data_IF_354095969851
#
_entry.id   IF_354095969851
#
_cell.length_a   1.000
_cell.length_b   1.000
_cell.length_c   1.000
_cell.angle_alpha   90.00
_cell.angle_beta   90.00
_cell.angle_gamma   90.00
#
_symmetry.space_group_name_H-M   'P 1'
#
loop_
_entity.id
_entity.type
_entity.pdbx_description
1 polymer ?
#
# COMPACT_ATOMS: atom_id res chain seq x y z
N UNK A 1 15.56 -3.97 5.02
CA UNK A 1 16.60 -5.27 4.44
C UNK A 1 16.23 -6.08 4.20
N UNK A 2 16.33 -6.85 3.55
CA UNK A 2 15.66 -8.27 2.09
C UNK A 2 16.00 -9.14 3.68
N UNK A 3 15.29 -10.32 3.44
CA UNK A 3 15.18 -11.47 4.83
C UNK A 3 16.93 -11.73 4.42
N UNK A 4 17.26 -12.79 5.38
CA UNK A 4 18.31 -13.49 5.61
C UNK A 4 18.43 -14.31 4.36
N UNK A 5 19.45 -14.90 3.67
CA UNK A 5 19.90 -15.83 2.71
C UNK A 5 18.95 -17.67 2.91
N UNK A 6 18.55 -18.28 2.10
CA UNK A 6 17.57 -19.31 2.78
C UNK A 6 16.27 -18.87 2.82
N UNK A 7 16.19 -18.13 3.37
CA UNK A 7 14.74 -17.69 3.56
C UNK A 7 13.84 -18.19 2.63
N UNK A 8 12.65 -18.81 3.03
CA UNK A 8 11.48 -19.13 1.63
C UNK A 8 10.62 -17.86 2.02
N UNK A 9 10.12 -17.49 0.82
CA UNK A 9 9.32 -16.14 0.12
C UNK A 9 8.88 -16.39 -0.91
N UNK A 10 7.46 -15.93 -0.57
CA UNK A 10 6.26 -15.56 -1.59
C UNK A 10 6.65 -14.19 -2.19
N UNK A 11 6.39 -14.21 -3.48
CA UNK A 11 5.80 -12.59 -3.87
C UNK A 11 4.64 -12.43 -4.11
N UNK A 12 3.66 -10.97 -3.88
CA UNK A 12 2.91 -10.77 -4.11
C UNK A 12 2.51 -9.41 -4.91
N UNK A 13 2.01 -9.07 -5.69
CA UNK A 13 1.61 -7.90 -6.58
C UNK A 13 0.42 -7.89 -7.11
N UNK A 14 0.50 -6.85 -8.15
CA UNK A 14 -0.82 -6.97 -9.52
C UNK A 14 -0.72 -7.69 -10.27
N UNK A 15 -1.22 -8.49 -11.04
CA UNK A 15 -1.69 -9.05 -12.13
C UNK A 15 -2.38 -9.04 -12.91
N UNK A 16 -4.08 -8.75 -12.50
CA UNK A 16 -4.98 -8.56 -13.12
C UNK A 16 -5.16 -7.29 -14.05
N UNK A 17 -5.51 -6.87 -15.29
CA UNK A 17 -5.68 -5.61 -15.77
C UNK A 17 -4.02 -5.15 -16.62
N UNK A 18 -2.99 -6.04 -16.36
CA UNK A 18 -1.58 -5.42 -16.76
C UNK A 18 -1.36 -6.55 -18.00
N UNK A 19 -0.67 -6.32 -18.86
CA UNK A 19 -0.50 -6.95 -20.35
C UNK A 19 0.67 -8.11 -19.53
N UNK A 20 0.07 -9.24 -20.02
CA UNK A 20 0.80 -10.95 -19.91
C UNK A 20 0.54 -10.86 -18.66
N UNK A 21 -0.16 -10.30 -17.42
CA UNK A 21 -0.81 -10.58 -15.97
C UNK A 21 0.57 -10.65 -15.32
N UNK A 22 1.27 -9.19 -15.78
CA UNK A 22 2.21 -9.14 -15.13
C UNK A 22 3.90 -9.57 -14.56
N UNK A 23 3.54 -10.95 -15.41
CA UNK A 23 4.67 -11.81 -15.46
C UNK A 23 5.87 -11.61 -15.47
N UNK A 24 6.18 -10.97 -16.63
CA UNK A 24 7.74 -10.29 -16.48
C UNK A 24 7.66 -9.70 -15.31
N UNK A 25 7.41 -8.99 -14.48
CA UNK A 25 8.04 -8.63 -13.44
C UNK A 25 8.21 -9.39 -12.09
N UNK A 26 7.50 -10.18 -11.89
CA UNK A 26 7.52 -11.41 -11.09
C UNK A 26 8.58 -12.12 -11.58
N UNK A 27 8.90 -12.14 -12.86
CA UNK A 27 10.70 -13.06 -12.96
C UNK A 27 11.45 -12.53 -13.06
N UNK A 28 11.52 -11.14 -12.95
CA UNK A 28 12.26 -10.29 -12.81
C UNK A 28 12.97 -9.96 -11.40
N UNK A 29 11.57 -9.72 -10.31
CA UNK A 29 11.67 -10.02 -9.35
C UNK A 29 12.36 -11.26 -8.52
N UNK A 30 12.17 -12.37 -9.03
CA UNK A 30 12.20 -13.61 -8.80
C UNK A 30 13.12 -13.87 -8.93
N UNK A 31 14.16 -13.74 -9.91
CA UNK A 31 15.43 -13.59 -10.37
C UNK A 31 16.67 -12.55 -9.29
N UNK A 32 16.31 -11.20 -9.16
CA UNK A 32 16.69 -10.84 -8.24
C UNK A 32 17.04 -11.06 -6.50
N UNK A 33 15.70 -11.85 -5.78
CA UNK A 33 15.64 -12.09 -4.96
C UNK A 33 16.54 -13.48 -4.98
N UNK A 34 16.65 -14.36 -5.64
CA UNK A 34 17.14 -15.83 -6.15
C UNK A 34 18.59 -15.84 -5.99
N UNK A 35 19.41 -14.30 -7.16
CA UNK A 35 20.61 -14.16 -7.04
C UNK A 35 21.05 -13.56 -5.83
N UNK A 36 20.09 -12.75 -4.59
CA UNK A 36 20.51 -12.73 -3.16
C UNK A 36 20.26 -14.19 -2.47
N UNK A 37 19.85 -14.86 -2.76
CA UNK A 37 20.40 -16.05 -2.06
C UNK A 37 18.65 -16.99 -1.37
N UNK A 38 17.79 -16.13 -1.69
CA UNK A 38 16.11 -16.58 -1.47
C UNK A 38 15.82 -17.55 -1.77
N UNK A 39 15.30 -18.58 -1.38
CA UNK A 39 13.70 -19.18 -2.41
C UNK A 39 12.66 -18.66 -2.29
N UNK A 40 12.20 -18.60 -3.82
CA UNK A 40 11.20 -17.66 -4.14
C UNK A 40 9.92 -18.83 -4.47
N UNK A 41 8.58 -18.23 -4.16
CA UNK A 41 7.46 -18.98 -4.34
C UNK A 41 7.02 -17.64 -5.21
N UNK A 42 6.57 -17.89 -6.54
CA UNK A 42 5.88 -17.03 -7.72
C UNK A 42 4.86 -17.03 -7.79
N UNK A 43 3.63 -16.59 -7.78
CA UNK A 43 2.32 -16.83 -8.48
C UNK A 43 2.72 -17.09 -9.94
N UNK A 44 3.22 -16.04 -10.51
CA UNK A 44 3.67 -16.72 -12.00
C UNK A 44 4.30 -17.84 -12.71
N UNK A 45 4.83 -18.37 -12.04
CA UNK A 45 5.92 -19.25 -11.41
C UNK A 45 4.92 -20.58 -11.73
N UNK A 46 3.90 -20.62 -10.66
CA UNK A 46 3.32 -21.51 -10.41
C UNK A 46 1.83 -21.84 -11.20
N UNK A 47 1.50 -20.82 -11.44
CA UNK A 47 0.60 -20.76 -12.73
C UNK A 47 1.06 -20.85 -14.01
N UNK A 48 2.27 -20.99 -14.46
CA UNK A 48 2.93 -21.26 -15.58
C UNK A 48 3.11 -23.10 -15.56
N UNK A 49 3.39 -23.68 -14.38
CA UNK A 49 3.66 -24.85 -13.73
C UNK A 49 2.00 -25.73 -13.75
N UNK A 50 0.86 -25.15 -13.36
CA UNK A 50 -0.21 -25.67 -13.85
C UNK A 50 -0.69 -25.59 -15.57
N UNK A 51 0.11 -24.89 -16.30
CA UNK A 51 0.13 -24.79 -18.03
C UNK A 51 -0.73 -23.51 -18.70
N UNK A 52 -0.25 -22.71 -17.57
CA UNK A 52 -1.30 -21.23 -17.86
C UNK A 52 -0.09 -20.37 -18.88
N UNK A 53 -0.63 -20.43 -20.19
CA UNK A 53 0.02 -19.29 -20.95
C UNK A 53 0.36 -17.76 -21.07
N UNK A 54 0.59 -17.24 -20.24
CA UNK A 54 0.45 -15.56 -20.15
C UNK A 54 0.11 -14.52 -21.71
N UNK A 55 0.65 -15.62 -22.58
CA UNK A 55 0.24 -14.70 -23.91
C UNK A 55 -0.69 -15.17 -24.75
N UNK A 56 -1.32 -16.54 -24.52
CA UNK A 56 -2.24 -16.84 -25.12
C UNK A 56 -3.89 -17.12 -24.54
N UNK A 57 -3.60 -17.26 -23.01
CA UNK A 57 -4.88 -17.58 -22.20
C UNK A 57 -5.17 -16.84 -21.22
N UNK A 58 -6.51 -16.56 -21.27
CA UNK A 58 -7.52 -16.00 -20.38
C UNK A 58 -7.95 -16.72 -19.15
N UNK A 59 -7.00 -15.78 -18.09
CA UNK A 59 -7.90 -16.52 -16.79
C UNK A 59 -9.28 -16.63 -16.75
N UNK A 60 -9.52 -17.54 -16.53
CA UNK A 60 -11.52 -17.64 -15.68
C UNK A 60 -11.59 -17.55 -14.40
N UNK A 61 -13.04 -17.34 -14.48
CA UNK A 61 -13.16 -17.29 -12.74
C UNK A 61 -12.90 -18.52 -12.00
N UNK A 62 -12.67 -19.93 -12.87
CA UNK A 62 -12.65 -20.61 -11.71
C UNK A 62 -11.12 -20.97 -11.39
N UNK A 63 -10.38 -20.70 -12.59
CA UNK A 63 -8.58 -20.69 -12.85
C UNK A 63 -8.39 -19.77 -12.19
N UNK A 64 -8.87 -18.67 -11.53
CA UNK A 64 -8.62 -17.61 -10.50
C UNK A 64 -8.45 -17.64 -8.79
N UNK A 65 -10.19 -18.47 -9.36
CA UNK A 65 -10.53 -18.93 -7.51
C UNK A 65 -9.49 -20.39 -7.00
N UNK A 66 -9.18 -21.41 -8.01
CA UNK A 66 -7.99 -21.89 -7.82
C UNK A 66 -6.55 -21.35 -7.79
N UNK A 67 -6.19 -20.72 -8.61
CA UNK A 67 -5.21 -19.62 -8.33
C UNK A 67 -5.04 -19.25 -6.61
N UNK A 68 -5.96 -18.41 -6.68
CA UNK A 68 -5.71 -17.82 -5.03
C UNK A 68 -6.04 -18.76 -3.71
N UNK A 69 -6.39 -19.84 -4.33
CA UNK A 69 -6.49 -21.27 -3.06
C UNK A 69 -4.50 -21.39 -2.92
N UNK A 70 -4.22 -22.15 -4.29
CA UNK A 70 -2.60 -22.37 -4.28
C UNK A 70 -2.05 -21.15 -3.57
N UNK A 71 -2.04 -19.85 -4.12
CA UNK A 71 -1.24 -18.74 -3.73
C UNK A 71 -1.41 -18.67 -1.68
N UNK A 72 -2.78 -18.68 -1.58
CA UNK A 72 -2.81 -18.88 -0.14
C UNK A 72 -2.03 -19.84 0.63
N UNK A 73 -2.15 -21.21 0.10
CA UNK A 73 -1.22 -21.98 0.60
C UNK A 73 -0.24 -22.15 0.70
N UNK A 74 0.53 -21.42 -0.27
CA UNK A 74 1.83 -21.06 -0.78
C UNK A 74 2.08 -19.91 0.60
N UNK A 75 1.20 -19.14 1.03
CA UNK A 75 1.76 -17.88 2.05
C UNK A 75 1.64 -18.86 3.39
N UNK A 76 0.87 -19.67 3.96
CA UNK A 76 0.83 -20.65 4.63
C UNK A 76 2.02 -20.99 4.98
N UNK A 77 3.05 -21.33 4.19
CA UNK A 77 4.68 -22.01 4.09
C UNK A 77 5.38 -21.44 4.29
N UNK A 78 5.50 -20.17 3.76
CA UNK A 78 6.95 -19.02 3.60
C UNK A 78 7.09 -18.54 5.24
N UNK A 79 8.11 -18.31 4.92
CA UNK A 79 8.70 -17.53 6.39
C UNK A 79 8.85 -15.60 6.06
N UNK A 80 8.53 -15.04 5.00
CA UNK A 80 8.36 -13.82 4.41
C UNK A 80 7.89 -13.61 3.51
N UNK A 81 6.99 -12.34 3.05
CA UNK A 81 6.24 -12.13 2.00
C UNK A 81 6.76 -10.91 1.35
N UNK A 82 7.14 -10.89 0.29
CA UNK A 82 7.89 -9.83 -1.05
C UNK A 82 6.32 -9.31 -1.82
N UNK A 83 6.50 -7.55 -1.40
CA UNK A 83 5.30 -7.00 -2.09
C UNK A 83 5.76 -6.64 -3.25
N UNK A 84 5.81 -6.56 -4.19
CA UNK A 84 6.12 -5.91 -5.62
C UNK A 84 5.15 -4.83 -5.65
N UNK A 85 5.71 -3.43 -5.95
CA UNK A 85 5.00 -2.03 -6.56
C UNK A 85 3.79 -1.75 -7.18
N UNK A 86 2.56 -1.64 -6.64
CA UNK A 86 1.26 -1.47 -6.80
C UNK A 86 0.56 -2.65 -6.47
N UNK A 87 1.23 -3.47 -5.49
CA UNK A 87 0.33 -4.26 -4.78
C UNK A 87 -0.78 -3.90 -3.78
N UNK A 88 -0.64 -2.29 -3.07
CA UNK A 88 -1.85 -1.89 -2.70
C UNK A 88 -3.46 -1.92 -3.87
N UNK A 89 -2.87 -1.86 -4.72
CA UNK A 89 -4.40 -1.91 -6.00
C UNK A 89 -4.61 -3.09 -6.53
N UNK A 90 -3.91 -4.01 -6.04
CA UNK A 90 -4.35 -5.47 -6.45
C UNK A 90 -5.28 -6.20 -5.33
N UNK A 91 -6.28 -6.46 -5.54
CA UNK A 91 -7.58 -6.99 -4.33
C UNK A 91 -6.76 -8.48 -3.84
N UNK A 92 -5.61 -9.51 -5.05
CA UNK A 92 -5.20 -10.55 -4.83
C UNK A 92 -4.00 -10.10 -3.60
N UNK A 93 -3.13 -9.24 -4.35
CA UNK A 93 -1.83 -9.12 -3.26
C UNK A 93 -2.36 -8.39 -1.79
N UNK A 94 -3.36 -7.58 -1.59
CA UNK A 94 -3.76 -7.25 -0.56
C UNK A 94 -4.91 -8.04 0.33
N UNK A 95 -5.39 -9.03 -0.02
CA UNK A 95 -5.84 -9.99 0.94
C UNK A 95 -4.49 -10.86 0.90
N UNK A 96 -3.56 -11.30 0.47
CA UNK A 96 -2.23 -11.82 0.61
C UNK A 96 -1.65 -11.22 1.60
N UNK A 97 -1.09 -10.24 1.57
CA UNK A 97 -1.18 -9.50 2.57
C UNK A 97 -1.28 -9.48 3.81
N UNK A 98 -2.72 -9.51 4.03
CA UNK A 98 -3.32 -9.55 5.26
C UNK A 98 -3.28 -10.81 5.78
N UNK A 99 -3.43 -11.98 5.23
CA UNK A 99 -3.56 -13.67 5.68
C UNK A 99 -1.54 -13.67 5.96
N UNK A 100 -0.45 -12.84 5.39
CA UNK A 100 1.00 -13.01 6.15
C UNK A 100 0.87 -11.95 7.56
N UNK A 101 0.33 -10.72 7.28
CA UNK A 101 -0.03 -9.99 8.73
C UNK A 101 -0.92 -11.22 9.74
N UNK A 102 -1.49 -11.76 9.26
CA UNK A 102 -2.48 -12.83 10.13
C UNK A 102 -1.48 -13.44 10.91
N UNK A 103 -0.52 -14.38 9.87
CA UNK A 103 0.12 -15.23 10.61
C UNK A 103 1.83 -14.38 10.78
N UNK A 104 1.42 -13.66 11.16
CA UNK A 104 2.82 -12.85 11.70
C UNK A 104 3.97 -13.27 11.06
N UNK A 105 4.37 -13.55 9.75
CA UNK A 105 5.49 -13.16 9.27
C UNK A 105 5.99 -11.94 8.74
N UNK A 106 7.05 -11.67 8.19
CA UNK A 106 7.99 -10.42 7.61
C UNK A 106 7.48 -10.36 6.53
N UNK A 107 6.92 -8.68 6.40
CA UNK A 107 6.62 -8.65 4.65
C UNK A 107 7.59 -7.25 4.17
N UNK A 108 7.81 -7.63 3.17
CA UNK A 108 8.91 -6.57 2.77
C UNK A 108 8.50 -5.93 1.39
N UNK A 109 9.32 -4.90 1.19
CA UNK A 109 8.99 -3.96 0.11
C UNK A 109 10.09 -4.29 -1.13
N UNK A 110 9.20 -4.48 -2.69
CA UNK A 110 10.62 -4.82 -3.40
C UNK A 110 10.73 -3.65 -4.08
N UNK A 111 11.45 -3.14 -4.55
CA UNK A 111 13.08 -3.41 -4.34
C UNK A 111 13.95 -3.37 -3.14
N UNK A 112 13.07 -2.16 -2.33
CA UNK A 112 13.96 -1.43 -1.49
C UNK A 112 14.04 -2.85 -0.22
N UNK A 113 13.62 -3.62 0.24
CA UNK A 113 13.61 -4.80 1.31
C UNK A 113 13.20 -4.08 2.42
N UNK A 114 12.19 -2.92 2.62
CA UNK A 114 12.22 -2.54 3.93
C UNK A 114 11.33 -3.26 4.40
N UNK A 115 11.19 -3.46 5.42
CA UNK A 115 10.00 -4.00 5.99
C UNK A 115 8.53 -3.33 5.83
N UNK A 116 7.16 -3.65 5.40
CA UNK A 116 6.51 -3.38 5.96
C UNK A 116 5.80 -2.40 7.12
N UNK A 117 5.65 -1.69 7.03
CA UNK A 117 5.27 -1.09 8.83
C UNK A 117 6.72 -0.23 9.53
N UNK A 118 8.11 -0.96 8.51
CA UNK A 118 9.23 0.30 8.92
C UNK A 118 9.26 1.25 8.14
N UNK A 119 8.60 1.45 7.31
CA UNK A 119 8.22 2.89 6.50
C UNK A 119 8.32 4.12 7.24
N UNK A 120 9.18 4.68 7.33
CA UNK A 120 9.60 6.62 7.90
C UNK A 120 7.58 6.82 7.92
N UNK A 121 7.53 7.36 9.48
CA UNK A 121 6.31 8.06 8.84
C UNK A 121 6.31 8.83 8.01
N UNK A 122 7.13 10.10 8.18
CA UNK A 122 6.94 10.75 6.53
C UNK A 122 7.23 10.39 5.40
N UNK A 123 7.64 9.10 5.02
CA UNK A 123 7.30 8.67 3.64
C UNK A 123 6.18 8.27 3.43
N UNK A 124 5.59 7.39 4.40
CA UNK A 124 4.04 6.71 4.38
C UNK A 124 3.05 7.80 4.30
N UNK A 125 3.38 9.48 5.15
CA UNK A 125 2.44 10.52 5.08
C UNK A 125 2.82 11.00 3.60
N UNK A 126 3.92 10.98 3.10
CA UNK A 126 3.99 11.97 1.53
C UNK A 126 3.78 11.04 0.78
N UNK A 127 3.33 9.84 0.56
CA UNK A 127 2.94 8.66 -0.68
C UNK A 127 1.67 8.67 -0.43
N UNK A 128 0.79 8.79 0.98
CA UNK A 128 -0.58 9.05 1.03
C UNK A 128 -1.05 10.29 0.34
N UNK A 129 -0.15 11.28 0.78
CA UNK A 129 -0.85 12.25 0.61
C UNK A 129 -0.58 13.30 -0.87
N UNK A 130 0.54 12.37 -1.17
CA UNK A 130 0.22 13.08 -2.94
C UNK A 130 -0.21 11.93 -3.89
N UNK A 131 -0.51 10.77 -3.29
CA UNK A 131 -1.06 9.60 -4.27
C UNK A 131 -2.57 9.74 -4.51
N UNK A 132 -3.24 8.29 -3.96
CA UNK A 132 -4.31 7.86 -4.55
C UNK A 132 -5.50 9.13 -3.79
N UNK A 133 -5.18 9.60 -2.79
CA UNK A 133 -6.10 10.46 -1.98
C UNK A 133 -6.09 11.58 -2.80
N UNK A 134 -4.83 12.48 -3.16
CA UNK A 134 -5.15 13.48 -4.11
C UNK A 134 -5.91 13.41 -5.27
N UNK A 135 -5.73 11.99 -5.87
CA UNK A 135 -6.80 11.78 -7.43
C UNK A 135 -8.18 11.94 -6.50
N UNK A 136 -8.62 10.63 -5.06
CA UNK A 136 -9.95 10.86 -5.16
C UNK A 136 -10.26 11.95 -4.68
N UNK A 137 -9.57 12.64 -3.89
CA UNK A 137 -10.10 14.09 -3.12
C UNK A 137 -10.15 15.61 -3.74
N UNK A 138 -8.81 15.31 -4.23
CA UNK A 138 -8.27 16.58 -5.14
C UNK A 138 -7.77 17.27 -4.12
N UNK A 139 -6.94 18.27 -4.13
CA UNK A 139 -6.01 19.34 -3.88
C UNK A 139 -6.48 19.57 -2.72
N UNK A 140 -5.88 19.69 -1.36
CA UNK A 140 -5.85 19.77 0.04
C UNK A 140 -6.81 21.26 0.27
N UNK A 141 -5.91 22.31 -0.01
CA UNK A 141 -6.63 23.39 -0.45
C UNK A 141 -8.24 23.50 -1.01
N UNK A 142 -8.57 22.75 -1.79
CA UNK A 142 -10.06 22.52 -2.19
C UNK A 142 -10.87 22.00 -1.21
N UNK A 143 -10.24 20.45 -1.02
CA UNK A 143 -11.09 19.80 0.06
C UNK A 143 -11.51 19.97 1.48
N UNK A 144 -10.51 20.72 2.01
CA UNK A 144 -10.49 21.60 3.01
C UNK A 144 -10.93 22.73 3.57
N UNK A 145 -10.76 23.38 2.04
CA UNK A 145 -12.02 24.46 2.02
C UNK A 145 -13.33 24.27 1.98
N UNK A 146 -13.72 23.29 1.46
CA UNK A 146 -15.10 22.49 1.12
C UNK A 146 -15.49 22.51 3.07
N UNK A 147 -14.24 21.37 3.51
CA UNK A 147 -14.98 21.67 4.93
C UNK A 147 -14.87 22.65 5.84
N UNK A 148 -14.07 23.51 5.88
CA UNK A 148 -14.07 24.35 6.58
C UNK A 148 -15.79 25.84 6.51
N UNK A 149 -16.05 25.60 4.76
CA UNK A 149 -16.99 26.59 4.98
C UNK A 149 -18.42 25.68 5.51
N UNK A 150 -18.40 24.03 5.05
CA UNK A 150 -19.56 23.64 6.02
C UNK A 150 -18.92 24.21 7.20
N UNK A 151 -18.13 23.62 7.97
CA UNK A 151 -18.34 24.54 9.59
C UNK A 151 -18.74 25.87 10.04
N UNK A 152 -17.94 26.66 9.07
CA UNK A 152 -18.48 28.12 8.78
C UNK A 152 -20.18 27.94 9.11
N UNK A 153 -21.12 27.47 8.28
CA UNK A 153 -22.01 27.64 7.84
C UNK A 153 -22.39 26.77 9.32
N UNK A 154 -22.00 25.68 10.08
CA UNK A 154 -23.02 25.20 11.29
C UNK A 154 -22.73 26.06 12.25
N UNK A 155 -21.66 27.17 12.25
CA UNK A 155 -21.21 27.77 13.47
C UNK A 155 -21.22 29.67 13.06
N UNK A 156 -22.24 30.25 12.89
CA UNK A 156 -21.95 31.45 12.48
C UNK A 156 -21.13 32.18 13.36
N UNK A 157 -20.65 33.25 12.88
CA UNK A 157 -19.66 34.23 13.31
C UNK A 157 -17.98 33.39 14.12
N UNK A 158 -17.94 32.60 13.55
CA UNK A 158 -16.34 31.93 13.14
C UNK A 158 -15.90 31.85 11.95
N UNK A 159 -14.78 32.04 11.68
CA UNK A 159 -14.23 32.20 9.96
C UNK A 159 -13.23 31.32 10.12
N UNK A 160 -13.47 29.57 10.12
CA UNK A 160 -12.25 28.47 9.62
C UNK A 160 -11.99 28.70 8.38
N UNK A 161 -11.10 28.15 7.95
CA UNK A 161 -10.01 28.11 6.92
C UNK A 161 -9.69 26.50 6.69
N UNK A 162 -9.35 26.27 5.43
CA UNK A 162 -8.74 25.54 5.16
C UNK A 162 -7.21 24.71 6.37
N UNK A 163 -6.81 25.66 5.72
CA UNK A 163 -5.62 25.32 6.98
C UNK A 163 -6.01 25.25 8.79
N UNK A 164 -7.42 25.30 9.38
CA UNK A 164 -7.64 25.41 10.90
C UNK A 164 -8.11 24.15 10.71
N UNK A 165 -8.76 23.36 9.41
CA UNK A 165 -8.98 21.97 9.07
C UNK A 165 -8.15 21.08 9.23
N UNK A 166 -6.87 21.30 8.83
CA UNK A 166 -5.44 20.62 9.05
C UNK A 166 -5.19 20.45 10.48
N UNK A 167 -5.13 21.86 11.05
CA UNK A 167 -4.75 21.64 12.73
C UNK A 167 -5.52 20.97 13.36
N UNK A 168 -6.81 20.94 13.66
CA UNK A 168 -7.79 20.12 14.14
C UNK A 168 -8.10 18.70 13.59
N UNK A 169 -7.90 18.29 12.65
CA UNK A 169 -7.48 16.99 12.28
C UNK A 169 -6.23 16.48 12.93
N UNK A 170 -4.83 17.02 12.93
CA UNK A 170 -3.77 17.01 13.78
C UNK A 170 -4.25 16.45 15.56
N UNK A 171 -5.07 17.80 15.77
CA UNK A 171 -5.56 17.85 17.28
C UNK A 171 -6.16 16.43 17.49
N UNK A 172 -7.27 15.56 16.82
CA UNK A 172 -8.22 14.90 16.65
C UNK A 172 -6.91 13.32 16.51
N UNK A 173 -5.97 13.37 16.03
CA UNK A 173 -4.68 12.41 16.03
C UNK A 173 -4.00 12.11 17.05
N UNK A 174 -3.45 13.37 17.85
CA UNK A 174 -3.22 13.43 18.88
C UNK A 174 -3.45 13.17 20.04
N UNK A 175 -5.45 13.73 20.11
CA UNK A 175 -6.09 12.94 21.35
C UNK A 175 -6.27 11.54 21.08
N UNK A 176 -6.32 10.72 19.87
CA UNK A 176 -6.04 9.38 19.42
C UNK A 176 -5.07 8.65 20.04
N UNK A 177 -3.93 9.45 19.75
CA UNK A 177 -2.68 8.53 20.63
C UNK A 177 -2.64 8.44 22.18
N UNK A 178 -2.85 9.56 22.62
CA UNK A 178 -2.87 9.30 24.09
C UNK A 178 -3.84 8.57 24.58
N UNK A 179 -4.86 7.77 23.85
CA UNK A 179 -5.72 7.03 24.55
C UNK A 179 -5.23 5.68 23.82
N UNK A 180 -4.71 5.54 22.84
CA UNK A 180 -4.59 4.20 22.10
C UNK A 180 -3.79 4.36 20.89
N UNK A 181 -2.28 4.19 21.22
CA UNK A 181 -1.09 4.80 20.42
C UNK A 181 -0.69 3.65 19.45
N UNK A 182 -0.79 4.17 18.48
CA UNK A 182 -0.94 3.30 17.07
C UNK A 182 0.13 3.83 16.06
N UNK A 183 1.13 3.34 14.98
CA UNK A 183 1.83 4.79 14.52
C UNK A 183 0.96 5.13 13.46
N UNK A 184 -0.22 4.62 13.01
CA UNK A 184 -1.02 5.43 12.15
C UNK A 184 -1.50 6.87 12.55
N UNK A 185 -1.69 7.42 13.89
CA UNK A 185 -1.30 8.76 14.23
C UNK A 185 -0.48 9.10 13.71
N UNK A 186 0.55 8.70 13.58
CA UNK A 186 1.83 10.10 13.82
C UNK A 186 1.87 10.12 11.96
N UNK A 187 1.57 9.04 11.46
CA UNK A 187 1.53 9.26 9.89
C UNK A 187 0.35 10.18 9.40
N UNK A 188 -0.91 9.92 10.32
CA UNK A 188 -2.06 10.42 9.62
C UNK A 188 -1.65 12.24 10.05
N UNK A 189 -0.79 12.67 11.55
CA UNK A 189 -0.52 13.62 11.93
C UNK A 189 0.56 14.26 10.74
N UNK A 190 1.46 13.50 10.30
CA UNK A 190 2.46 13.81 9.28
C UNK A 190 1.77 14.52 8.24
N UNK A 191 1.13 13.75 7.87
CA UNK A 191 0.10 13.75 6.63
C UNK A 191 -1.00 14.94 6.50
N UNK A 192 -1.37 15.32 7.63
CA UNK A 192 -2.00 16.37 7.85
C UNK A 192 -1.22 17.75 7.86
N UNK A 193 -0.62 17.55 8.50
CA UNK A 193 0.83 18.77 8.82
C UNK A 193 1.45 19.05 7.11
N UNK A 194 1.38 18.19 6.42
CA UNK A 194 1.98 18.60 4.89
C UNK A 194 0.69 19.11 3.92
N UNK A 195 -0.66 18.23 4.00
CA UNK A 195 -1.70 18.90 3.97
C UNK A 195 -1.97 20.60 4.27
N UNK A 196 -1.69 21.13 5.48
CA UNK A 196 -1.68 22.17 6.11
C UNK A 196 -0.57 23.07 5.25
N UNK A 197 0.08 22.63 4.98
CA UNK A 197 1.50 23.18 4.25
C UNK A 197 0.54 23.43 2.63
N UNK A 198 0.33 22.71 2.32
CA UNK A 198 -0.28 22.61 0.93
C UNK A 198 -1.45 24.21 0.90
N UNK A 199 -1.88 24.03 1.93
CA UNK A 199 -3.18 24.85 2.18
C UNK A 199 -2.50 26.49 1.69
N UNK A 200 -1.63 26.65 2.51
CA UNK A 200 -0.83 27.82 1.98
C UNK A 200 -0.61 28.01 1.33
N UNK A 201 0.30 27.51 0.29
CA UNK A 201 0.70 27.15 -1.26
C UNK A 201 -0.07 25.91 -2.24
N UNK A 202 -1.18 26.81 -2.52
CA UNK A 202 -1.79 26.07 -3.79
C UNK A 202 -1.94 25.94 -4.71
N UNK A 203 -0.38 26.71 -5.31
CA UNK A 203 -0.04 26.79 -6.34
C UNK A 203 1.18 25.19 -6.83
N UNK A 204 1.16 25.04 -5.30
CA UNK A 204 2.17 23.81 -5.22
C UNK A 204 1.65 22.88 -5.70
N UNK A 205 2.15 21.99 -7.00
CA UNK A 205 1.20 20.64 -7.52
C UNK A 205 1.82 19.33 -6.65
N UNK A 206 1.03 18.43 -6.70
CA UNK A 206 1.33 17.09 -6.21
C UNK A 206 1.47 16.17 -7.03
#
# INVERSE_FOLDING_TARGET
>A
MLPPPNTLVYLAGPMRGIPRYNFPAFDAAQQVLETAGLRVLSPAAMDRERGFDETKDVATPAFLAEAMRLDLDAILRVDALILLPGWERSTGATAEMHVAKWRGISIHLFPSGALLGDEDVLDEAKRITGGDRNRAYGHPAKNFGQTAALWNALKPGVNFTAKDVALFMIAVKLSRESHSPKTDNWTDIAGYARCGALCQHPEITL
#
